data_IF_844014442326
#
_entry.id   IF_844014442326
#
_cell.length_a   1.000
_cell.length_b   1.000
_cell.length_c   1.000
_cell.angle_alpha   90.00
_cell.angle_beta   90.00
_cell.angle_gamma   90.00
#
_symmetry.space_group_name_H-M   'P 1'
#
loop_
_entity.id
_entity.type
_entity.pdbx_description
1 polymer ?
#
# COMPACT_ATOMS: atom_id res chain seq x y z
N UNK A 1 -9.70 10.88 -12.30
CA UNK A 1 -9.04 11.26 -11.05
C UNK A 1 -9.60 10.08 -9.61
N UNK A 2 -10.90 10.38 -9.98
CA UNK A 2 -11.33 9.32 -8.47
C UNK A 2 -11.13 7.94 -8.62
N UNK A 3 -10.92 6.94 -9.75
CA UNK A 3 -9.85 6.21 -9.85
C UNK A 3 -8.61 5.79 -9.69
N UNK A 4 -8.11 6.71 -9.77
CA UNK A 4 -6.24 6.79 -9.43
C UNK A 4 -6.53 7.35 -7.77
N UNK A 5 -7.58 8.30 -6.99
CA UNK A 5 -7.29 8.18 -5.98
C UNK A 5 -7.25 7.18 -5.04
N UNK A 6 -8.44 5.70 -5.97
CA UNK A 6 -8.31 4.35 -5.03
C UNK A 6 -7.22 3.58 -5.12
N UNK A 7 -5.77 3.94 -5.95
CA UNK A 7 -4.86 3.18 -5.68
C UNK A 7 -3.94 3.23 -4.58
N UNK A 8 -4.11 4.47 -3.92
CA UNK A 8 -3.41 4.86 -2.66
C UNK A 8 -4.23 4.40 -1.51
N UNK A 9 -2.97 3.84 -0.65
CA UNK A 9 -3.04 3.22 0.51
C UNK A 9 -3.29 4.38 1.90
N UNK A 10 -4.31 3.91 3.01
CA UNK A 10 -4.73 5.13 3.96
C UNK A 10 -4.55 4.24 5.27
N UNK A 11 -4.03 4.85 6.04
CA UNK A 11 -3.36 6.25 5.74
C UNK A 11 -2.05 6.69 5.17
N UNK A 12 -1.90 7.53 4.55
CA UNK A 12 -0.65 8.15 4.17
C UNK A 12 0.50 7.75 5.18
N UNK A 13 1.69 7.13 4.86
CA UNK A 13 2.90 7.25 5.37
C UNK A 13 3.91 8.31 4.95
N UNK A 14 3.94 9.31 5.98
CA UNK A 14 4.05 10.53 5.29
C UNK A 14 5.27 10.77 5.25
N UNK A 15 5.99 10.13 5.71
CA UNK A 15 7.80 9.82 5.23
C UNK A 15 8.01 9.66 4.06
N UNK A 16 7.65 9.39 3.21
CA UNK A 16 7.49 8.26 1.80
C UNK A 16 6.83 9.79 0.51
N UNK A 17 6.50 10.82 1.46
CA UNK A 17 5.94 11.69 0.83
C UNK A 17 6.15 12.96 0.09
N UNK A 18 6.54 13.04 -1.10
CA UNK A 18 7.27 14.21 -1.62
C UNK A 18 6.33 15.57 -1.02
N UNK A 19 7.36 16.85 -2.01
CA UNK A 19 6.79 18.06 -2.04
C UNK A 19 5.30 17.67 -3.46
N UNK A 20 4.44 18.62 -3.38
CA UNK A 20 3.41 19.03 -4.65
C UNK A 20 4.07 18.65 -5.65
N UNK A 21 3.60 17.92 -6.41
CA UNK A 21 4.24 17.85 -7.75
C UNK A 21 4.06 19.00 -8.25
N UNK A 22 4.93 20.21 -9.22
CA UNK A 22 4.55 21.07 -10.27
C UNK A 22 5.15 20.91 -11.31
N UNK A 23 4.97 22.01 -12.27
CA UNK A 23 5.66 21.86 -13.69
C UNK A 23 7.42 21.97 -13.52
N UNK A 24 7.48 22.66 -12.75
CA UNK A 24 9.57 22.93 -12.83
C UNK A 24 10.17 21.87 -12.34
N UNK A 25 9.14 20.99 -11.02
CA UNK A 25 9.86 20.02 -10.59
C UNK A 25 9.91 18.44 -11.55
N UNK A 26 8.94 18.55 -12.69
CA UNK A 26 8.64 17.59 -13.32
C UNK A 26 9.58 18.04 -14.22
N UNK A 27 9.90 18.71 -14.79
CA UNK A 27 10.68 19.51 -16.10
C UNK A 27 12.40 19.09 -15.12
N UNK A 28 12.38 18.82 -14.18
CA UNK A 28 13.76 19.09 -13.57
C UNK A 28 14.05 17.78 -13.45
N UNK A 29 13.10 17.07 -13.16
CA UNK A 29 13.28 15.55 -12.90
C UNK A 29 13.48 14.66 -14.59
N UNK A 30 12.83 15.02 -15.69
CA UNK A 30 12.97 14.83 -16.67
C UNK A 30 14.13 14.86 -17.34
N UNK A 31 14.91 16.05 -17.03
CA UNK A 31 16.14 16.64 -17.37
C UNK A 31 17.28 15.79 -16.56
N UNK A 32 17.02 15.91 -15.35
CA UNK A 32 17.91 14.72 -14.80
C UNK A 32 18.27 13.51 -15.12
N UNK A 33 16.90 12.85 -15.09
CA UNK A 33 16.84 11.56 -15.49
C UNK A 33 17.24 11.13 -17.32
N UNK A 34 17.02 12.36 -18.41
CA UNK A 34 17.42 12.51 -19.95
C UNK A 34 15.95 12.21 -20.48
N UNK A 35 14.72 11.41 -19.69
CA UNK A 35 13.67 10.77 -20.30
C UNK A 35 12.82 11.81 -20.23
N UNK A 36 11.64 11.49 -21.39
CA UNK A 36 10.29 11.74 -20.83
C UNK A 36 9.41 11.16 -19.96
N UNK A 37 8.34 11.37 -19.02
CA UNK A 37 8.13 10.71 -18.30
C UNK A 37 6.09 10.01 -18.68
N UNK A 38 5.95 9.55 -18.46
CA UNK A 38 4.65 9.06 -18.72
C UNK A 38 3.42 9.74 -18.26
N UNK A 39 2.43 10.40 -19.31
CA UNK A 39 1.55 11.35 -19.11
C UNK A 39 0.46 10.42 -17.81
N UNK A 40 0.40 9.48 -18.17
CA UNK A 40 -0.57 8.77 -16.67
C UNK A 40 0.34 8.29 -15.02
N UNK A 41 1.66 8.25 -15.34
CA UNK A 41 2.78 8.48 -14.05
C UNK A 41 2.33 9.91 -13.50
N UNK A 42 2.91 10.65 -14.27
CA UNK A 42 2.05 12.11 -14.21
C UNK A 42 0.91 12.46 -13.16
N UNK A 43 0.04 11.95 -13.86
CA UNK A 43 -1.49 12.35 -13.36
C UNK A 43 -2.11 11.59 -11.97
N UNK A 44 -0.91 10.58 -12.04
CA UNK A 44 -1.22 9.79 -10.81
C UNK A 44 -0.03 10.23 -9.51
N UNK A 45 0.75 10.93 -9.92
CA UNK A 45 1.74 11.81 -8.87
C UNK A 45 1.16 13.43 -8.67
N UNK A 46 0.38 13.41 -9.43
CA UNK A 46 -0.15 14.86 -8.99
C UNK A 46 -1.56 14.74 -8.00
N UNK A 47 -2.13 13.17 -8.05
CA UNK A 47 -2.84 12.57 -6.42
C UNK A 47 -2.07 12.60 -5.44
N UNK A 48 -1.22 11.92 -5.66
CA UNK A 48 -0.33 11.91 -4.57
C UNK A 48 1.38 11.63 -5.14
N UNK A 49 2.46 12.23 -4.92
CA UNK A 49 3.56 12.73 -4.72
C UNK A 49 4.50 11.44 -4.09
N UNK A 50 3.98 10.11 -4.66
CA UNK A 50 4.54 9.15 -3.93
C UNK A 50 3.93 8.16 -2.58
N UNK A 51 4.39 7.16 -2.26
CA UNK A 51 3.81 6.81 -0.95
C UNK A 51 3.36 5.18 -1.24
N UNK A 52 2.77 4.42 -0.36
CA UNK A 52 2.42 2.96 -0.25
C UNK A 52 0.33 3.41 -1.12
N UNK A 53 0.61 2.24 -2.18
CA UNK A 53 -0.54 2.00 -2.71
C UNK A 53 -1.22 0.31 -2.41
N UNK A 54 -2.18 0.27 -2.43
CA UNK A 54 -3.58 -0.58 -1.86
C UNK A 54 -3.59 -1.42 -3.09
N UNK A 55 -3.25 -1.30 -4.36
CA UNK A 55 -3.58 -2.15 -5.57
C UNK A 55 -1.86 -2.81 -5.81
N UNK A 56 -2.04 -3.96 -6.47
CA UNK A 56 -0.90 -4.36 -6.65
C UNK A 56 -1.29 -5.17 -7.62
N UNK A 57 0.33 -6.03 -8.22
CA UNK A 57 -0.07 -6.88 -9.61
C UNK A 57 -0.28 -8.47 -8.88
N UNK A 58 -1.06 -8.99 -9.76
CA UNK A 58 -1.14 -10.35 -8.89
C UNK A 58 -0.14 -11.15 -8.62
N UNK A 59 0.38 -12.04 -7.48
CA UNK A 59 1.44 -13.32 -7.42
C UNK A 59 2.58 -11.85 -7.42
N UNK A 60 2.49 -10.39 -6.99
CA UNK A 60 4.05 -9.50 -6.69
C UNK A 60 3.62 -8.83 -5.63
N UNK A 61 4.70 -8.45 -5.21
CA UNK A 61 4.76 -7.12 -3.79
C UNK A 61 5.19 -6.25 -3.93
N UNK A 62 4.68 -5.28 -5.11
CA UNK A 62 4.86 -4.56 -5.57
C UNK A 62 3.81 -3.53 -4.29
N UNK A 63 4.37 -2.56 -3.72
CA UNK A 63 3.86 -2.00 -2.75
C UNK A 63 3.75 -0.53 -2.61
N UNK A 64 4.44 -0.13 -3.71
CA UNK A 64 4.67 2.00 -3.24
C UNK A 64 4.37 2.12 -4.86
N UNK A 65 4.12 3.38 -4.88
CA UNK A 65 4.76 4.11 -5.80
C UNK A 65 5.67 5.43 -5.27
N UNK A 66 7.19 5.13 -6.51
CA UNK A 66 7.83 6.97 -5.73
C UNK A 66 8.28 7.78 -6.29
N UNK A 67 7.97 8.63 -5.69
CA UNK A 67 7.71 10.19 -5.93
C UNK A 67 8.38 11.25 -6.67
N UNK A 68 8.28 11.90 -7.38
CA UNK A 68 9.06 12.92 -7.63
C UNK A 68 9.66 14.06 -6.71
N UNK A 69 10.55 13.70 -5.89
CA UNK A 69 11.13 15.20 -5.28
C UNK A 69 12.25 14.76 -4.09
N UNK A 70 13.03 15.10 -3.62
CA UNK A 70 14.09 14.93 -2.42
C UNK A 70 14.08 14.45 -1.56
N UNK A 71 12.97 13.37 -1.24
CA UNK A 71 13.11 12.44 0.13
C UNK A 71 12.97 11.46 -0.73
N UNK A 72 13.60 10.27 0.10
CA UNK A 72 13.24 8.63 -0.08
C UNK A 72 11.59 8.34 0.09
N UNK A 73 11.07 8.00 -0.83
CA UNK A 73 11.85 7.20 -2.11
C UNK A 73 11.27 8.08 -3.33
N UNK A 74 11.98 8.10 -3.89
CA UNK A 74 12.27 9.08 -5.07
C UNK A 74 12.63 8.23 -6.89
N UNK A 75 12.08 8.62 -7.80
CA UNK A 75 12.46 8.40 -8.91
C UNK A 75 14.17 8.91 -9.49
N UNK A 76 14.05 10.11 -9.07
CA UNK A 76 15.21 10.81 -9.72
C UNK A 76 16.67 10.13 -8.57
N UNK A 77 16.73 9.44 -7.66
CA UNK A 77 17.48 9.24 -7.28
C UNK A 77 17.99 7.19 -7.54
N UNK A 78 18.13 7.63 -8.98
CA UNK A 78 18.72 5.60 -9.56
C UNK A 78 20.53 5.80 -9.21
N UNK A 79 20.65 4.96 -7.96
CA UNK A 79 21.92 4.58 -8.36
C UNK A 79 22.26 2.99 -8.96
N UNK A 80 22.61 2.80 -9.74
CA UNK A 80 23.25 1.05 -10.67
C UNK A 80 24.61 0.65 -10.15
N UNK A 81 24.97 1.63 -9.10
CA UNK A 81 26.65 1.28 -9.63
C UNK A 81 26.71 -0.14 -8.69
N UNK A 82 26.01 -0.28 -7.66
CA UNK A 82 26.00 -1.63 -6.59
C UNK A 82 25.68 -2.64 -7.52
N UNK A 83 25.16 -2.58 -8.08
CA UNK A 83 24.27 -3.91 -9.39
C UNK A 83 24.84 -4.31 -10.35
N UNK A 84 25.61 -3.29 -10.76
CA UNK A 84 26.51 -3.87 -12.15
C UNK A 84 27.17 -4.96 -12.05
N UNK A 85 27.54 -5.47 -10.93
CA UNK A 85 28.81 -6.87 -10.99
C UNK A 85 27.84 -7.79 -10.73
N UNK A 86 26.49 -7.76 -10.59
CA UNK A 86 25.15 -9.00 -10.32
C UNK A 86 24.42 -9.53 -11.35
N UNK A 87 24.20 -8.60 -12.52
CA UNK A 87 23.44 -8.65 -13.37
C UNK A 87 23.94 -8.58 -14.85
N UNK A 88 23.51 -9.35 -15.44
CA UNK A 88 23.98 -9.44 -17.09
C UNK A 88 23.19 -8.61 -17.98
N UNK A 89 22.50 -8.07 -17.84
CA UNK A 89 21.15 -6.88 -18.56
C UNK A 89 21.71 -5.28 -18.72
N UNK A 90 21.48 -5.01 -19.25
CA UNK A 90 21.98 -2.95 -19.30
C UNK A 90 20.90 -2.72 -18.05
N UNK A 91 21.37 -1.36 -17.63
CA UNK A 91 20.54 -0.81 -16.47
C UNK A 91 20.59 0.38 -17.04
N UNK A 92 21.30 1.27 -17.77
CA UNK A 92 21.37 2.52 -18.38
C UNK A 92 19.72 2.19 -19.15
N UNK A 93 18.94 3.63 -18.80
CA UNK A 93 17.43 3.72 -18.97
C UNK A 93 16.48 2.87 -18.62
N UNK A 94 16.74 2.13 -17.01
CA UNK A 94 15.94 1.44 -16.47
C UNK A 94 15.65 2.61 -15.08
N UNK A 95 14.57 3.16 -14.99
CA UNK A 95 14.02 3.95 -13.79
C UNK A 95 13.43 3.42 -12.68
N UNK A 96 13.84 3.05 -11.86
CA UNK A 96 12.95 2.28 -10.30
C UNK A 96 11.85 3.42 -9.99
N UNK A 97 10.67 2.74 -9.89
CA UNK A 97 9.46 3.25 -9.18
C UNK A 97 8.72 2.64 -8.29
N UNK A 98 9.30 1.49 -7.88
CA UNK A 98 8.79 0.45 -6.95
C UNK A 98 10.00 -0.38 -6.77
N UNK A 99 10.03 -1.25 -5.66
CA UNK A 99 11.35 -1.73 -5.02
C UNK A 99 11.58 -1.62 -4.12
N UNK A 100 12.61 -2.79 -3.29
CA UNK A 100 13.21 -2.75 -1.98
C UNK A 100 14.82 -2.80 -1.99
N UNK A 101 15.37 -2.93 -2.78
CA UNK A 101 16.86 -3.03 -3.33
C UNK A 101 17.52 -4.24 -3.72
N UNK A 102 16.51 -5.28 -3.38
CA UNK A 102 16.58 -6.85 -4.08
C UNK A 102 15.65 -6.92 -5.56
N UNK A 103 15.05 -6.37 -5.48
CA UNK A 103 13.82 -6.17 -6.84
C UNK A 103 13.39 -4.54 -6.66
N UNK A 104 12.91 -4.28 -8.52
CA UNK A 104 12.67 -2.92 -8.68
C UNK A 104 11.80 -3.18 -9.80
N UNK A 105 10.83 -2.40 -10.06
CA UNK A 105 9.85 -2.78 -11.54
C UNK A 105 10.19 -0.93 -11.70
N UNK A 106 10.47 -0.99 -12.87
CA UNK A 106 11.38 0.46 -13.73
C UNK A 106 10.06 0.53 -14.75
N UNK A 107 10.35 2.15 -14.78
CA UNK A 107 10.11 2.62 -16.43
C UNK A 107 11.16 2.46 -17.30
N UNK A 108 11.26 1.39 -18.36
CA UNK A 108 11.90 1.05 -18.88
C UNK A 108 12.01 1.56 -20.47
N UNK A 109 13.17 2.45 -20.77
CA UNK A 109 13.18 2.91 -21.75
C UNK A 109 14.36 2.61 -22.66
N UNK A 110 15.17 1.24 -22.87
CA UNK A 110 15.87 0.57 -23.18
C UNK A 110 15.46 0.36 -24.60
N UNK A 111 14.33 0.02 -24.56
CA UNK A 111 13.80 -0.15 -26.39
C UNK A 111 13.03 1.13 -26.92
N UNK A 112 12.63 2.17 -26.12
CA UNK A 112 11.73 3.32 -26.55
C UNK A 112 12.01 4.57 -25.35
N UNK A 113 12.47 5.39 -26.00
CA UNK A 113 12.98 6.35 -25.00
C UNK A 113 12.16 7.54 -25.01
N UNK A 114 10.65 7.48 -25.57
CA UNK A 114 9.37 8.20 -25.48
C UNK A 114 8.11 7.73 -24.96
N UNK A 115 8.36 6.28 -24.65
CA UNK A 115 7.28 5.45 -24.44
C UNK A 115 7.49 4.35 -23.73
N UNK A 116 8.03 4.31 -22.36
CA UNK A 116 8.20 3.58 -21.77
C UNK A 116 7.76 2.06 -21.25
N UNK A 117 8.61 0.81 -21.64
CA UNK A 117 7.46 -0.52 -21.07
C UNK A 117 7.95 -0.33 -19.62
N UNK A 118 6.80 -1.09 -19.36
CA UNK A 118 7.52 -1.59 -17.49
C UNK A 118 8.05 -2.99 -17.14
N UNK A 119 9.13 -2.71 -16.75
CA UNK A 119 10.10 -4.27 -16.32
C UNK A 119 9.81 -4.55 -14.79
N UNK A 120 9.59 -5.34 -14.54
CA UNK A 120 10.22 -5.90 -13.59
C UNK A 120 11.52 -6.58 -13.49
N UNK A 121 12.42 -5.85 -12.45
CA UNK A 121 14.06 -6.80 -12.42
C UNK A 121 14.11 -7.62 -11.06
N UNK A 122 14.60 -8.30 -10.86
CA UNK A 122 15.50 -8.97 -9.60
C UNK A 122 17.21 -8.87 -9.84
N UNK A 123 17.56 -8.52 -8.95
CA UNK A 123 19.07 -7.95 -8.86
C UNK A 123 20.02 -8.82 -8.36
N UNK A 124 19.29 -9.56 -7.55
CA UNK A 124 19.81 -11.17 -6.53
C UNK A 124 19.81 -12.43 -7.55
N UNK A 125 18.80 -12.65 -8.79
CA UNK A 125 18.80 -13.47 -9.19
C UNK A 125 19.12 -13.68 -11.05
N UNK A 126 19.65 -12.38 -11.38
CA UNK A 126 20.04 -12.00 -12.63
C UNK A 126 18.68 -12.36 -13.64
N UNK A 127 17.72 -11.81 -13.34
CA UNK A 127 16.77 -11.55 -13.72
C UNK A 127 15.66 -10.65 -13.94
N UNK A 128 14.96 -10.93 -15.28
CA UNK A 128 14.00 -9.43 -15.72
C UNK A 128 13.00 -9.69 -16.37
N UNK A 129 12.19 -9.51 -16.49
CA UNK A 129 10.56 -9.78 -16.81
C UNK A 129 9.94 -8.33 -17.31
N UNK A 130 9.25 -8.55 -18.38
CA UNK A 130 7.89 -7.76 -19.15
C UNK A 130 6.91 -7.62 -18.05
N UNK A 131 6.40 -6.47 -17.56
CA UNK A 131 5.69 -6.38 -16.82
C UNK A 131 4.28 -5.74 -17.64
N UNK A 132 4.54 -5.01 -18.55
CA UNK A 132 3.58 -4.02 -19.24
C UNK A 132 3.65 -3.77 -20.71
N UNK A 133 3.05 -3.43 -21.70
CA UNK A 133 3.84 -2.15 -22.59
C UNK A 133 3.68 -0.66 -22.17
N UNK A 134 2.91 -0.57 -21.05
CA UNK A 134 2.88 1.18 -20.66
C UNK A 134 2.57 1.38 -19.15
N UNK A 135 2.95 2.15 -18.42
CA UNK A 135 2.60 3.09 -17.21
C UNK A 135 1.05 2.54 -17.45
N UNK A 136 0.16 2.95 -18.14
CA UNK A 136 -1.22 2.39 -18.29
C UNK A 136 -1.82 0.92 -18.42
N UNK A 137 -1.01 0.53 -19.03
CA UNK A 137 -1.22 -0.75 -19.08
C UNK A 137 -0.73 -1.45 -17.57
N UNK A 138 -0.03 -0.82 -16.97
CA UNK A 138 0.19 -1.34 -15.79
C UNK A 138 -0.45 -1.38 -14.46
N UNK A 139 -1.12 0.29 -14.64
CA UNK A 139 -2.43 0.65 -13.71
C UNK A 139 -3.61 -0.29 -14.18
N UNK A 140 -3.92 -0.36 -15.43
CA UNK A 140 -4.97 -1.12 -15.55
C UNK A 140 -5.01 -2.73 -14.93
N UNK A 141 -3.63 -3.15 -14.91
CA UNK A 141 -3.27 -4.85 -13.86
C UNK A 141 -3.23 -4.48 -12.64
N UNK A 142 -3.20 -3.72 -11.88
CA UNK A 142 -3.24 -3.46 -10.90
C UNK A 142 -4.69 -3.63 -10.08
N UNK A 143 -4.97 -4.79 -9.50
CA UNK A 143 -5.89 -5.57 -8.22
C UNK A 143 -6.06 -5.14 -7.00
N UNK A 144 -7.02 -5.16 -6.04
CA UNK A 144 -6.96 -4.68 -4.63
C UNK A 144 -6.99 -6.00 -3.98
N UNK A 145 -5.51 -6.06 -3.33
CA UNK A 145 -4.92 -7.43 -2.31
C UNK A 145 -6.14 -7.28 -1.24
N UNK A 146 -7.28 -8.06 -0.62
CA UNK A 146 -7.94 -8.30 0.18
C UNK A 146 -8.65 -9.72 0.65
N UNK A 147 -7.87 -10.32 0.04
CA UNK A 147 -8.17 -11.99 0.21
C UNK A 147 -8.35 -12.41 1.83
N UNK A 148 -7.30 -12.10 2.38
CA UNK A 148 -7.43 -12.63 4.01
C UNK A 148 -8.41 -11.49 4.86
N UNK A 149 -8.72 -10.36 4.55
CA UNK A 149 -9.80 -9.48 5.70
C UNK A 149 -11.27 -9.90 5.62
N UNK A 150 -11.46 -10.60 6.46
CA UNK A 150 -13.11 -9.86 6.82
C UNK A 150 -13.70 -8.42 7.48
N UNK A 151 -14.62 -8.61 7.22
CA UNK A 151 -15.27 -7.10 7.82
C UNK A 151 -16.59 -7.48 8.85
N UNK A 152 -16.21 -6.68 9.91
CA UNK A 152 -17.19 -7.01 11.13
C UNK A 152 -17.79 -5.86 10.57
N UNK A 153 -19.42 -5.47 10.10
CA UNK A 153 -20.15 -4.47 9.96
C UNK A 153 -20.61 -4.16 11.12
N UNK A 154 -20.72 -2.97 12.03
CA UNK A 154 -21.24 -2.44 13.00
C UNK A 154 -21.09 -1.05 12.81
N UNK A 155 -21.97 -0.91 14.43
CA UNK A 155 -21.80 1.09 14.64
C UNK A 155 -20.98 1.13 16.04
N UNK A 156 -20.92 0.01 16.59
CA UNK A 156 -19.78 -0.11 17.96
C UNK A 156 -18.77 0.67 17.78
N UNK A 157 -17.71 1.02 18.85
CA UNK A 157 -16.45 1.15 18.83
C UNK A 157 -15.46 -0.25 18.51
N UNK A 158 -14.21 0.06 18.38
CA UNK A 158 -13.44 -1.03 18.51
C UNK A 158 -13.29 -1.44 19.96
N UNK A 159 -13.93 -0.67 20.84
CA UNK A 159 -13.08 -0.96 22.04
C UNK A 159 -14.70 -2.42 22.35
N UNK A 160 -15.77 -1.33 22.05
CA UNK A 160 -16.66 -2.57 22.48
C UNK A 160 -16.46 -3.64 21.74
N UNK A 161 -16.45 -3.76 20.29
CA UNK A 161 -16.39 -4.90 19.55
C UNK A 161 -15.06 -6.13 20.28
N UNK A 162 -13.79 -5.57 20.53
CA UNK A 162 -12.84 -5.84 21.28
C UNK A 162 -13.35 -6.71 22.72
N UNK A 163 -14.34 -6.05 23.82
CA UNK A 163 -14.19 -6.49 24.43
C UNK A 163 -15.59 -7.93 24.30
N UNK A 164 -16.65 -7.83 23.49
CA UNK A 164 -17.15 -8.92 23.20
C UNK A 164 -16.55 -10.05 22.25
N UNK A 165 -15.46 -9.83 21.94
CA UNK A 165 -14.88 -10.94 21.06
C UNK A 165 -13.60 -11.82 22.11
N UNK A 166 -13.42 -11.14 23.24
CA UNK A 166 -12.63 -11.20 24.26
C UNK A 166 -13.81 -12.00 25.13
N UNK A 167 -15.29 -12.04 25.11
CA UNK A 167 -15.56 -12.63 26.09
C UNK A 167 -16.16 -13.61 24.54
N UNK A 168 -16.42 -14.32 23.79
CA UNK A 168 -16.64 -14.84 23.35
C UNK A 168 -15.72 -16.08 22.96
N UNK A 169 -14.60 -15.52 22.52
CA UNK A 169 -13.81 -16.04 22.15
C UNK A 169 -12.43 -16.71 23.72
N UNK A 170 -12.73 -16.31 24.88
CA UNK A 170 -12.24 -16.61 25.67
C UNK A 170 -10.65 -16.01 25.91
N UNK A 171 -10.38 -14.66 25.33
CA UNK A 171 -9.18 -14.16 25.43
C UNK A 171 -9.04 -13.15 25.31
N UNK A 172 -7.32 -12.60 25.52
CA UNK A 172 -7.61 -10.53 25.70
C UNK A 172 -6.75 -10.31 24.52
N UNK A 173 -7.19 -9.17 24.59
CA UNK A 173 -6.32 -8.69 23.17
C UNK A 173 -5.05 -7.64 24.53
N UNK A 174 -4.45 -7.54 23.33
CA UNK A 174 -2.51 -6.69 23.98
C UNK A 174 -2.90 -5.41 23.98
N UNK A 175 -2.16 -4.34 24.66
CA UNK A 175 -2.52 -3.03 24.52
C UNK A 175 -2.13 -2.56 22.68
N UNK A 176 -3.06 -1.53 22.41
CA UNK A 176 -3.09 -1.66 20.96
C UNK A 176 -2.09 -0.93 20.26
N UNK A 177 -1.46 -1.38 19.77
CA UNK A 177 -0.03 -0.78 18.50
C UNK A 177 -0.22 0.54 17.54
N UNK A 178 0.37 1.32 17.17
CA UNK A 178 -0.27 2.09 15.74
C UNK A 178 1.35 2.49 15.09
N UNK A 179 2.18 2.05 15.48
CA UNK A 179 3.90 1.96 15.50
C UNK A 179 3.68 1.56 13.41
N UNK A 180 3.11 0.42 13.46
CA UNK A 180 3.36 -0.26 12.10
C UNK A 180 2.52 1.01 10.91
N UNK A 181 0.80 1.43 11.62
CA UNK A 181 0.22 1.58 10.46
C UNK A 181 -0.68 2.45 11.05
N UNK A 182 -0.52 3.64 11.73
CA UNK A 182 -0.68 4.87 11.98
C UNK A 182 -1.97 4.78 12.50
N UNK A 183 -2.74 3.91 12.97
CA UNK A 183 -3.86 3.65 13.58
C UNK A 183 -3.83 2.22 14.48
N UNK A 184 -4.56 2.07 15.73
CA UNK A 184 -4.56 1.70 16.79
C UNK A 184 -4.68 0.14 16.01
N UNK A 185 -4.22 -0.89 16.13
CA UNK A 185 -4.09 -2.15 15.77
C UNK A 185 -4.08 -3.48 17.14
N UNK A 186 -5.41 -3.82 16.90
CA UNK A 186 -5.56 -5.01 18.46
C UNK A 186 -4.99 -6.20 18.17
N UNK A 187 -4.39 -6.58 18.51
CA UNK A 187 -3.99 -8.02 18.26
C UNK A 187 -4.14 -9.04 19.48
N UNK A 188 -4.52 -10.43 19.07
CA UNK A 188 -4.75 -11.42 20.40
C UNK A 188 -4.24 -12.95 19.42
N UNK A 189 -3.93 -14.04 20.77
CA UNK A 189 -4.01 -15.40 20.50
C UNK A 189 -4.89 -16.22 21.03
N UNK A 190 -5.34 -17.05 20.13
CA UNK A 190 -6.29 -17.89 20.04
C UNK A 190 -5.69 -19.28 19.61
N UNK A 191 -5.30 -19.54 20.59
CA UNK A 191 -3.95 -21.26 20.64
C UNK A 191 -2.89 -21.00 20.06
N UNK A 192 -2.80 -21.39 18.53
CA UNK A 192 -1.26 -20.91 18.16
C UNK A 192 -1.51 -19.61 16.90
N UNK A 193 -3.28 -19.52 16.14
CA UNK A 193 -3.12 -18.34 15.39
C UNK A 193 -3.13 -17.12 16.52
N UNK A 194 -2.76 -16.20 15.32
CA UNK A 194 -2.86 -14.94 15.81
C UNK A 194 -4.46 -13.89 15.17
N UNK A 195 -4.73 -13.26 16.27
CA UNK A 195 -5.86 -12.11 15.45
C UNK A 195 -6.00 -10.87 15.17
N UNK A 196 -5.89 -10.19 14.32
CA UNK A 196 -5.83 -8.80 14.49
C UNK A 196 -7.25 -7.81 14.08
N UNK A 197 -7.83 -7.01 14.71
CA UNK A 197 -8.65 -6.45 14.78
C UNK A 197 -8.26 -4.92 14.61
N UNK A 198 -8.61 -4.01 13.30
CA UNK A 198 -8.39 -2.80 13.27
C UNK A 198 -9.54 -2.01 12.73
N UNK A 199 -9.55 -0.77 12.46
CA UNK A 199 -10.81 -0.08 12.18
C UNK A 199 -10.56 0.29 10.51
N UNK A 200 -11.89 0.50 9.78
CA UNK A 200 -12.03 1.29 8.52
C UNK A 200 -11.45 3.17 8.60
N UNK A 201 -12.14 3.20 9.64
CA UNK A 201 -11.76 4.90 9.99
C UNK A 201 -10.61 5.13 10.63
N UNK A 202 -9.52 5.80 9.77
CA UNK A 202 -7.82 5.82 10.44
C UNK A 202 -8.05 7.04 10.00
N UNK A 203 -6.59 8.12 10.56
CA UNK A 203 -5.96 9.38 10.14
C UNK A 203 -5.97 9.17 8.93
N UNK A 204 -5.22 10.84 8.19
CA UNK A 204 -5.51 10.71 7.10
C UNK A 204 -4.06 10.35 6.43
N UNK A 205 -3.29 10.56 7.34
CA UNK A 205 -2.04 10.35 7.29
C UNK A 205 -1.03 10.24 8.46
N UNK A 206 0.03 9.37 8.43
CA UNK A 206 0.99 9.37 10.04
C UNK A 206 2.25 9.59 9.58
N UNK A 207 2.79 9.15 10.74
CA UNK A 207 4.60 9.80 10.56
C UNK A 207 5.05 9.42 12.45
N UNK A 208 6.23 8.55 12.16
CA UNK A 208 6.13 7.94 13.13
C UNK A 208 7.53 8.76 14.11
N UNK A 209 7.67 9.25 15.61
CA UNK A 209 7.86 10.42 16.29
C UNK A 209 9.28 10.35 16.33
N UNK A 210 9.95 9.31 15.56
CA UNK A 210 11.67 9.27 15.76
C UNK A 210 11.90 9.31 14.40
N UNK A 211 10.95 9.85 13.23
CA UNK A 211 11.73 10.30 12.15
C UNK A 211 11.89 11.44 11.95
N UNK A 212 12.95 12.26 11.30
CA UNK A 212 13.60 13.25 11.04
C UNK A 212 12.17 14.30 10.96
N UNK A 213 11.75 13.86 10.13
CA UNK A 213 10.76 15.08 9.45
C UNK A 213 9.49 15.13 10.12
N UNK A 214 9.25 14.12 11.26
CA UNK A 214 7.70 14.06 12.20
C UNK A 214 7.66 15.56 12.63
N UNK A 215 7.78 16.81 12.91
CA UNK A 215 7.29 17.73 13.30
C UNK A 215 6.82 18.60 12.39
N UNK A 216 7.13 18.67 10.82
CA UNK A 216 6.84 19.20 9.74
C UNK A 216 5.53 18.26 8.90
N UNK A 217 5.61 16.71 9.71
CA UNK A 217 4.59 15.74 8.67
C UNK A 217 3.65 15.91 9.69
N UNK A 218 3.79 15.46 11.00
CA UNK A 218 2.40 15.27 11.66
C UNK A 218 1.33 16.24 11.40
N UNK A 219 1.43 17.47 11.00
CA UNK A 219 0.53 18.23 11.03
C UNK A 219 -0.10 17.69 10.23
N UNK A 220 0.00 17.15 8.61
CA UNK A 220 -0.24 16.43 7.43
C UNK A 220 -0.85 15.20 7.85
N UNK A 221 -1.14 15.00 9.18
CA UNK A 221 -1.86 14.18 9.34
C UNK A 221 -3.57 14.52 9.98
N UNK A 222 -3.66 15.36 10.03
CA UNK A 222 -4.84 15.91 10.83
C UNK A 222 -6.03 14.87 9.39
N UNK A 223 -7.38 14.67 10.63
CA UNK A 223 -8.34 14.82 9.63
C UNK A 223 -8.53 13.17 9.71
N UNK A 224 -9.68 12.90 8.86
CA UNK A 224 -9.69 10.88 8.79
C UNK A 224 -9.69 10.46 7.33
N UNK A 225 -9.33 9.53 7.12
CA UNK A 225 -10.01 9.03 5.77
C UNK A 225 -10.09 7.27 6.27
N UNK A 226 -11.01 6.55 4.89
CA UNK A 226 -11.59 5.64 5.24
C UNK A 226 -10.45 4.43 3.98
N UNK A 227 -9.56 3.51 4.63
CA UNK A 227 -8.65 2.51 4.32
C UNK A 227 -9.57 1.69 3.35
N UNK A 228 -10.55 1.03 3.32
CA UNK A 228 -11.42 0.81 2.34
C UNK A 228 -13.36 1.56 1.68
N UNK A 229 -13.21 2.74 1.06
CA UNK A 229 -14.22 3.17 0.87
C UNK A 229 -15.12 2.33 0.51
N UNK A 230 -15.10 1.16 0.10
CA UNK A 230 -16.04 0.25 -0.72
C UNK A 230 -16.81 -0.56 0.79
N UNK A 231 -16.46 -0.45 2.30
CA UNK A 231 -17.47 -0.69 2.92
C UNK A 231 -17.82 0.88 4.19
N UNK A 232 -18.83 0.76 4.86
CA UNK A 232 -18.72 1.67 5.84
C UNK A 232 -17.81 2.39 6.55
N UNK A 233 -17.45 3.25 6.89
CA UNK A 233 -16.69 3.82 7.63
C UNK A 233 -16.22 3.28 9.31
N UNK A 234 -17.59 3.05 9.79
CA UNK A 234 -17.90 2.54 10.78
C UNK A 234 -17.32 0.67 11.10
N UNK A 235 -17.21 0.06 9.75
CA UNK A 235 -16.92 -1.34 9.88
C UNK A 235 -15.43 -1.54 10.68
N UNK A 236 -15.16 -2.81 11.05
CA UNK A 236 -13.54 -3.21 11.69
C UNK A 236 -13.22 -3.96 10.85
N UNK A 237 -12.08 -4.36 10.13
CA UNK A 237 -11.66 -4.91 9.81
C UNK A 237 -10.98 -6.25 10.82
N UNK A 238 -11.12 -7.74 10.49
CA UNK A 238 -10.30 -8.77 11.13
C UNK A 238 -9.35 -9.79 10.22
N UNK A 239 -8.52 -10.25 10.88
CA UNK A 239 -7.72 -10.75 10.04
C UNK A 239 -7.21 -12.17 10.83
N UNK A 240 -6.95 -13.44 10.12
CA UNK A 240 -6.21 -14.44 10.93
C UNK A 240 -5.16 -14.71 10.70
N UNK A 241 -4.01 -15.58 11.53
CA UNK A 241 -3.04 -16.32 10.99
C UNK A 241 -3.29 -17.81 9.89
N UNK A 242 -4.25 -18.24 10.74
CA UNK A 242 -4.88 -19.62 10.38
C UNK A 242 -6.28 -19.45 10.11
N UNK A 243 -6.61 -20.20 9.21
CA UNK A 243 -7.47 -20.68 8.43
C UNK A 243 -8.45 -20.97 9.02
N UNK A 244 -8.32 -22.20 10.03
CA UNK A 244 -9.24 -23.20 11.14
C UNK A 244 -9.94 -22.17 12.06
N UNK A 245 -8.77 -20.85 12.16
CA UNK A 245 -8.90 -20.03 13.80
C UNK A 245 -10.13 -19.06 12.81
N UNK A 246 -9.78 -18.72 11.77
CA UNK A 246 -10.78 -18.18 10.93
C UNK A 246 -12.12 -18.48 10.66
N UNK A 247 -12.22 -19.65 10.48
CA UNK A 247 -13.92 -20.42 10.28
C UNK A 247 -14.53 -20.41 11.76
N UNK A 248 -13.37 -20.85 12.48
CA UNK A 248 -14.37 -21.31 13.96
C UNK A 248 -14.92 -19.64 14.19
N UNK A 249 -14.19 -18.42 14.44
CA UNK A 249 -14.50 -17.19 15.00
C UNK A 249 -15.56 -17.15 14.10
N UNK A 250 -15.72 -17.01 12.84
CA UNK A 250 -16.89 -16.48 12.00
C UNK A 250 -17.98 -17.21 12.96
N UNK A 251 -17.72 -18.46 13.00
CA UNK A 251 -19.36 -19.49 13.18
C UNK A 251 -19.63 -18.93 14.68
N UNK A 252 -18.75 -18.24 15.82
CA UNK A 252 -19.02 -17.44 16.78
C UNK A 252 -19.40 -16.40 16.95
N UNK A 253 -18.72 -15.64 15.86
CA UNK A 253 -19.39 -14.44 15.90
C UNK A 253 -21.08 -14.46 15.35
N UNK A 254 -21.29 -15.15 14.32
CA UNK A 254 -22.61 -15.43 13.76
C UNK A 254 -23.64 -15.63 14.81
N UNK A 255 -23.06 -16.92 15.53
CA UNK A 255 -24.02 -17.27 17.29
C UNK A 255 -24.50 -16.50 17.73
N UNK A 256 -23.73 -15.27 17.68
CA UNK A 256 -23.89 -13.99 18.41
C UNK A 256 -24.87 -13.08 17.77
N UNK A 257 -25.06 -13.23 16.54
CA UNK A 257 -25.40 -12.29 15.43
C UNK A 257 -24.78 -11.28 15.25
N UNK A 258 -23.06 -11.13 15.37
CA UNK A 258 -22.62 -10.35 15.01
C UNK A 258 -21.98 -10.62 13.08
N UNK A 259 -22.56 -10.16 12.87
CA UNK A 259 -22.30 -9.52 10.86
C UNK A 259 -20.91 -9.47 10.54
N UNK A 260 -20.37 -10.38 9.94
CA UNK A 260 -18.70 -10.71 9.75
C UNK A 260 -19.21 -11.16 8.24
N UNK A 261 -18.62 -10.96 6.66
CA UNK A 261 -18.28 -10.81 5.79
C UNK A 261 -16.58 -11.16 5.12
N UNK A 262 -16.39 -11.83 3.99
CA UNK A 262 -15.25 -11.53 3.50
C UNK A 262 -14.83 -9.83 2.72
N UNK A 263 -14.10 -9.54 3.13
CA UNK A 263 -14.04 -7.89 2.37
C UNK A 263 -14.13 -8.59 0.46
N UNK A 264 -13.21 -9.26 0.25
CA UNK A 264 -12.78 -9.64 -0.85
C UNK A 264 -14.47 -9.72 -1.60
N UNK A 265 -15.64 -11.03 -1.21
CA UNK A 265 -16.65 -10.96 -1.28
C UNK A 265 -17.81 -9.31 -1.53
N UNK A 266 -17.55 -8.77 -0.87
CA UNK A 266 -18.01 -7.51 -0.52
C UNK A 266 -17.59 -6.65 -1.98
N UNK A 267 -16.39 -6.47 -1.88
CA UNK A 267 -15.89 -5.71 -2.69
C UNK A 267 -16.12 -6.18 -4.55
N UNK A 268 -16.13 -7.83 -5.05
CA UNK A 268 -16.76 -8.19 -5.80
C UNK A 268 -18.28 -8.08 -6.48
N UNK A 269 -18.99 -7.93 -5.49
CA UNK A 269 -20.63 -7.72 -5.55
C UNK A 269 -20.61 -6.64 -5.87
N UNK A 270 -19.81 -5.07 -6.02
CA UNK A 270 -19.95 -3.73 -5.79
C UNK A 270 -19.47 -4.12 -7.34
N UNK A 271 -18.43 -4.55 -8.19
CA UNK A 271 -18.15 -3.92 -9.34
C UNK A 271 -18.89 -4.84 -10.51
#
# INVERSE_FOLDING_TARGET
MKELESIWQKPIYLSYLQPKLTDEIIEGAEQKLGYKLPNEFIELLKVQNGGYIRKNLEESVNDKIYGIGPYFPSITDVDWEEYKDWVSFELEGLIPFDGDGHWYICLDYRNNKSTPEITYVDTECDNQEKVADSFSDYLSQLTLGVDDELVISTNDTISEISNQLESILNIRFEEPDSFAHGYDEYRSKLDSSWIWLSPNLVPKGFVRKNEDRYEELVKLSEGKATRFPEIPETSLLISFSEEKTRDFVIEKLRDKQIEINSLKEIIEKKL
#
